data_IF_397291412917
#
_entry.id   IF_397291412917
#
_cell.length_a   1.000
_cell.length_b   1.000
_cell.length_c   1.000
_cell.angle_alpha   90.00
_cell.angle_beta   90.00
_cell.angle_gamma   90.00
#
_symmetry.space_group_name_H-M   'P 1'
#
loop_
_entity.id
_entity.type
_entity.pdbx_description
1 polymer ?
#
# COMPACT_ATOMS: atom_id res chain seq x y z
N UNK A 1 31.04 -7.54 7.55
CA UNK A 1 30.94 -7.86 5.63
C UNK A 1 29.86 -7.48 5.45
N UNK A 2 29.67 -7.01 4.60
CA UNK A 2 28.62 -6.14 3.49
C UNK A 2 28.09 -7.50 3.26
N UNK A 3 26.57 -7.96 3.38
CA UNK A 3 25.92 -8.74 2.32
C UNK A 3 24.55 -7.84 1.37
N UNK A 4 24.78 -8.87 0.96
CA UNK A 4 23.83 -8.31 -0.72
C UNK A 4 23.08 -9.11 -0.93
N UNK A 5 21.42 -8.27 -1.46
CA UNK A 5 20.49 -8.92 -2.11
C UNK A 5 21.24 -8.77 -3.61
N UNK A 6 21.01 -9.83 -4.53
CA UNK A 6 20.73 -9.79 -6.35
C UNK A 6 19.37 -10.27 -6.99
N UNK A 7 19.28 -8.96 -7.54
CA UNK A 7 17.99 -9.17 -8.61
C UNK A 7 18.56 -9.54 -9.84
N UNK A 8 18.33 -9.90 -10.89
CA UNK A 8 18.37 -10.50 -12.63
C UNK A 8 17.65 -10.11 -13.01
N UNK A 9 17.21 -9.78 -14.10
CA UNK A 9 15.87 -9.38 -15.04
C UNK A 9 16.34 -9.85 -16.42
N UNK A 10 15.44 -10.03 -17.29
CA UNK A 10 15.85 -9.83 -18.96
C UNK A 10 15.97 -8.84 -19.40
N UNK A 11 17.10 -8.36 -20.09
CA UNK A 11 16.97 -6.68 -20.80
C UNK A 11 16.24 -6.74 -21.87
N UNK A 12 15.44 -5.92 -21.95
CA UNK A 12 14.46 -5.53 -23.66
C UNK A 12 14.92 -6.09 -24.40
N UNK A 13 14.21 -7.43 -25.28
CA UNK A 13 14.81 -7.46 -26.58
C UNK A 13 14.47 -6.74 -27.86
N UNK A 14 13.39 -5.41 -27.62
CA UNK A 14 12.76 -4.88 -28.31
C UNK A 14 12.33 -3.34 -27.69
N UNK A 15 12.31 -2.24 -28.71
CA UNK A 15 12.42 -0.85 -28.23
C UNK A 15 10.93 -0.33 -27.96
N UNK A 16 10.74 -0.48 -26.69
CA UNK A 16 9.67 0.59 -26.60
C UNK A 16 9.61 1.62 -27.31
N UNK A 17 8.42 2.28 -27.54
CA UNK A 17 7.36 3.02 -28.64
C UNK A 17 7.09 4.51 -27.09
N UNK A 18 7.97 5.32 -27.42
CA UNK A 18 7.68 6.60 -26.63
C UNK A 18 7.43 8.03 -27.69
N UNK A 19 6.75 8.63 -26.96
CA UNK A 19 6.49 10.13 -27.96
C UNK A 19 8.05 10.47 -28.11
N UNK A 20 8.30 11.40 -29.89
CA UNK A 20 9.29 11.82 -29.86
C UNK A 20 10.49 10.85 -30.47
N UNK A 21 10.33 9.33 -30.29
CA UNK A 21 11.50 8.68 -30.64
C UNK A 21 11.23 7.86 -32.21
N UNK A 22 12.32 8.22 -32.77
CA UNK A 22 12.25 8.09 -34.22
C UNK A 22 13.26 6.99 -34.93
N UNK A 23 13.75 6.65 -34.00
CA UNK A 23 14.97 5.84 -34.70
C UNK A 23 14.15 4.02 -33.60
N UNK A 24 14.74 2.96 -34.46
CA UNK A 24 14.86 1.42 -33.78
C UNK A 24 15.81 2.02 -32.14
N UNK A 25 16.80 2.17 -32.48
CA UNK A 25 17.63 2.75 -31.36
C UNK A 25 17.53 3.45 -29.81
N UNK A 26 17.08 4.47 -30.55
CA UNK A 26 16.30 5.58 -29.70
C UNK A 26 15.02 4.60 -28.66
N UNK A 27 14.08 3.54 -29.40
CA UNK A 27 13.44 2.97 -28.70
C UNK A 27 14.05 1.84 -27.89
N UNK A 28 15.13 1.39 -28.49
CA UNK A 28 15.90 0.28 -27.43
C UNK A 28 16.48 1.49 -26.32
N UNK A 29 17.25 2.20 -26.68
CA UNK A 29 17.62 2.95 -25.44
C UNK A 29 16.59 3.64 -24.45
N UNK A 30 15.44 3.83 -25.05
CA UNK A 30 14.73 4.15 -24.03
C UNK A 30 13.83 3.06 -22.98
N UNK A 31 13.89 1.92 -23.87
CA UNK A 31 13.67 0.88 -23.29
C UNK A 31 14.17 0.32 -22.03
N UNK A 32 15.45 0.13 -22.05
CA UNK A 32 16.73 0.08 -21.40
C UNK A 32 16.84 0.93 -20.36
N UNK A 33 16.51 2.58 -20.69
CA UNK A 33 16.95 3.18 -19.36
C UNK A 33 15.76 3.14 -18.86
N UNK A 34 14.11 2.96 -18.91
CA UNK A 34 13.11 2.72 -18.27
C UNK A 34 13.33 2.01 -17.34
N UNK A 35 14.14 0.27 -16.91
CA UNK A 35 14.12 -0.96 -16.25
C UNK A 35 15.78 -0.11 -15.55
N UNK A 36 15.94 0.38 -16.10
CA UNK A 36 17.23 1.35 -15.25
C UNK A 36 16.62 1.63 -14.09
N UNK A 37 15.91 2.63 -14.72
CA UNK A 37 14.88 3.69 -13.68
C UNK A 37 14.59 3.40 -12.83
N UNK A 38 13.50 2.25 -13.41
CA UNK A 38 12.45 1.16 -12.24
C UNK A 38 13.42 0.45 -11.36
N UNK A 39 14.35 -0.04 -11.45
CA UNK A 39 15.12 -0.80 -10.69
C UNK A 39 16.02 0.15 -9.67
N UNK A 40 16.59 1.11 -9.91
CA UNK A 40 16.95 2.41 -9.26
C UNK A 40 16.32 2.95 -8.37
N UNK A 41 14.91 3.23 -8.61
CA UNK A 41 14.28 3.72 -7.97
C UNK A 41 13.78 2.77 -6.82
N UNK A 42 13.80 1.27 -7.05
CA UNK A 42 13.51 0.01 -5.96
C UNK A 42 14.77 0.16 -5.31
N UNK A 43 15.72 0.95 -5.15
CA UNK A 43 17.17 0.77 -4.67
C UNK A 43 18.10 0.00 -4.83
N UNK A 44 17.84 -0.73 -6.45
CA UNK A 44 18.78 -1.56 -7.31
C UNK A 44 19.70 -0.99 -7.74
N UNK A 45 20.99 -1.26 -7.67
CA UNK A 45 22.18 -0.80 -8.26
C UNK A 45 22.24 -1.40 -9.10
N UNK A 46 22.79 -1.39 -10.67
CA UNK A 46 23.04 -1.71 -11.38
C UNK A 46 24.49 -1.81 -11.53
N UNK A 47 24.94 -3.94 -11.64
CA UNK A 47 26.13 -4.20 -11.74
C UNK A 47 26.76 -4.50 -13.00
N UNK A 48 26.23 -5.34 -13.48
CA UNK A 48 26.17 -6.14 -15.36
C UNK A 48 25.37 -6.39 -15.87
N UNK A 49 25.52 -6.66 -17.43
CA UNK A 49 24.77 -7.32 -17.66
C UNK A 49 25.71 -8.56 -18.73
N UNK A 50 24.82 -9.78 -18.25
CA UNK A 50 25.42 -11.54 -18.47
C UNK A 50 24.79 -11.76 -20.04
N UNK A 51 25.03 -12.57 -20.95
CA UNK A 51 25.01 -12.65 -21.81
C UNK A 51 24.87 -14.77 -21.80
N UNK A 52 23.60 -15.32 -21.46
CA UNK A 52 23.44 -17.03 -21.48
C UNK A 52 22.97 -17.32 -22.28
N UNK A 53 23.13 -18.65 -22.98
CA UNK A 53 22.49 -19.41 -23.87
C UNK A 53 21.29 -20.03 -23.22
N UNK A 54 20.34 -19.99 -24.16
CA UNK A 54 19.00 -20.67 -23.90
C UNK A 54 18.57 -21.83 -24.66
N UNK A 55 18.37 -22.99 -23.95
CA UNK A 55 18.17 -23.76 -25.14
C UNK A 55 16.31 -24.18 -25.00
N UNK A 56 15.76 -24.26 -26.37
CA UNK A 56 14.55 -24.17 -26.47
C UNK A 56 14.49 -25.16 -27.48
N UNK A 57 13.28 -26.20 -27.30
CA UNK A 57 12.64 -26.80 -27.84
C UNK A 57 11.80 -26.13 -28.99
N UNK A 58 12.38 -25.78 -30.48
CA UNK A 58 11.18 -25.30 -31.57
C UNK A 58 11.10 -26.41 -32.39
N UNK A 59 9.46 -26.16 -32.55
CA UNK A 59 8.94 -27.01 -33.90
C UNK A 59 8.65 -28.49 -33.59
N UNK A 60 7.74 -29.05 -34.33
CA UNK A 60 7.46 -29.92 -34.54
C UNK A 60 8.48 -31.21 -34.44
N UNK A 61 9.02 -31.09 -34.59
CA UNK A 61 10.53 -32.45 -35.17
C UNK A 61 11.08 -32.73 -33.11
N UNK A 62 10.54 -31.62 -32.67
CA UNK A 62 11.75 -31.33 -31.33
C UNK A 62 12.97 -30.87 -31.62
N UNK A 63 13.52 -30.40 -32.74
CA UNK A 63 15.12 -29.76 -32.65
C UNK A 63 15.18 -28.89 -31.32
N UNK A 64 16.67 -29.23 -30.76
CA UNK A 64 17.15 -27.86 -29.37
C UNK A 64 17.50 -26.50 -30.49
N UNK A 65 17.23 -25.76 -29.89
CA UNK A 65 17.86 -24.79 -30.59
C UNK A 65 18.71 -24.18 -29.56
N UNK A 66 19.45 -23.22 -29.56
CA UNK A 66 20.17 -22.43 -28.42
C UNK A 66 20.22 -20.78 -29.36
N UNK A 67 19.24 -20.29 -28.22
CA UNK A 67 19.17 -18.89 -28.55
C UNK A 67 20.19 -18.25 -27.39
N UNK A 68 20.47 -16.78 -27.75
CA UNK A 68 21.49 -16.13 -26.18
C UNK A 68 20.75 -14.98 -26.03
N UNK A 69 20.51 -15.00 -24.25
CA UNK A 69 19.75 -13.81 -23.91
C UNK A 69 20.59 -13.26 -23.02
N UNK A 70 20.32 -12.00 -23.29
CA UNK A 70 20.88 -11.12 -22.50
C UNK A 70 20.18 -10.50 -21.14
N UNK A 71 20.67 -10.86 -19.81
CA UNK A 71 20.53 -10.63 -18.47
C UNK A 71 20.60 -9.51 -17.87
N UNK A 72 20.17 -8.70 -17.40
CA UNK A 72 20.91 -7.61 -16.49
C UNK A 72 20.71 -7.79 -14.56
N UNK A 73 22.13 -7.61 -14.34
CA UNK A 73 22.74 -8.15 -12.82
C UNK A 73 22.02 -6.90 -11.60
N UNK A 74 21.40 -6.55 -10.92
CA UNK A 74 21.43 -5.63 -10.14
C UNK A 74 21.97 -6.50 -8.84
N UNK A 75 22.06 -5.27 -7.86
CA UNK A 75 22.07 -5.63 -6.59
C UNK A 75 21.85 -4.57 -5.36
N UNK A 76 21.30 -4.88 -4.29
CA UNK A 76 21.84 -4.11 -3.45
C UNK A 76 21.62 -4.41 -1.85
N UNK A 77 22.36 -3.07 -0.58
CA UNK A 77 22.96 -3.85 -0.10
C UNK A 77 21.93 -4.17 1.25
N UNK A 78 22.09 -4.92 1.57
CA UNK A 78 20.99 -5.36 2.75
C UNK A 78 21.74 -4.80 4.35
N UNK A 79 20.98 -3.55 4.76
CA UNK A 79 21.38 -3.10 5.64
C UNK A 79 21.60 -4.05 6.85
N UNK A 80 22.97 -4.74 7.53
CA UNK A 80 23.29 -5.62 8.33
C UNK A 80 22.63 -4.57 9.95
N UNK A 81 22.21 -5.13 10.68
CA UNK A 81 21.70 -4.41 11.85
C UNK A 81 22.62 -3.32 12.68
N UNK A 82 23.82 -3.80 12.06
CA UNK A 82 25.11 -3.03 12.94
C UNK A 82 25.72 -1.50 11.68
N UNK A 83 25.09 -1.58 11.05
CA UNK A 83 25.27 -0.23 10.28
C UNK A 83 24.28 0.65 10.14
N UNK A 84 23.35 0.46 11.22
CA UNK A 84 22.37 1.68 11.59
C UNK A 84 23.58 3.08 12.37
N UNK A 85 23.78 3.60 11.39
CA UNK A 85 24.87 4.55 12.01
C UNK A 85 23.88 5.94 12.54
N UNK A 86 24.50 7.10 12.97
CA UNK A 86 24.04 7.67 14.45
C UNK A 86 23.03 7.79 14.37
N UNK A 87 22.45 8.32 12.66
CA UNK A 87 21.32 8.98 12.85
C UNK A 87 19.92 7.93 12.66
N UNK A 88 20.64 6.64 12.19
CA UNK A 88 18.51 5.66 12.83
C UNK A 88 18.82 5.33 14.61
N UNK A 89 19.84 5.52 15.57
CA UNK A 89 20.13 5.50 16.89
C UNK A 89 19.04 6.86 17.44
N UNK A 90 19.34 8.01 16.58
CA UNK A 90 18.53 9.44 16.76
C UNK A 90 17.16 9.13 16.88
N UNK A 91 16.51 8.42 15.32
CA UNK A 91 15.27 8.20 14.95
C UNK A 91 14.67 7.35 15.94
N UNK A 92 15.33 6.33 16.72
CA UNK A 92 14.76 5.48 18.48
C UNK A 92 14.55 6.71 19.55
N UNK A 93 15.64 7.73 19.44
CA UNK A 93 15.94 7.98 20.79
C UNK A 93 14.61 9.86 20.97
N UNK A 94 13.77 10.07 19.64
CA UNK A 94 13.11 10.94 18.97
C UNK A 94 11.67 11.28 19.42
N UNK A 95 11.32 9.84 20.43
CA UNK A 95 10.03 9.94 20.80
C UNK A 95 10.59 9.91 22.42
N UNK A 96 10.20 10.99 22.75
CA UNK A 96 9.81 11.25 24.24
C UNK A 96 8.73 10.65 24.58
N UNK A 97 7.99 9.22 24.67
CA UNK A 97 6.73 8.64 25.24
C UNK A 97 6.46 9.77 26.43
N UNK A 98 5.30 10.65 26.30
CA UNK A 98 5.06 12.03 26.88
C UNK A 98 4.33 10.23 27.91
N UNK A 99 4.50 10.88 28.99
CA UNK A 99 3.74 9.37 30.21
C UNK A 99 2.15 9.54 30.03
N UNK A 100 1.47 8.56 29.82
CA UNK A 100 -0.16 8.79 29.94
C UNK A 100 -0.41 9.85 30.46
N UNK A 101 -1.34 10.60 30.52
CA UNK A 101 -1.50 11.30 31.76
C UNK A 101 -2.47 11.03 32.74
N UNK A 102 -2.35 10.97 33.97
CA UNK A 102 -2.67 9.72 35.06
C UNK A 102 -4.28 10.60 35.04
N UNK A 103 -5.16 9.58 35.39
CA UNK A 103 -6.56 9.99 35.17
C UNK A 103 -6.78 10.98 36.72
N UNK A 104 -7.56 11.85 36.20
CA UNK A 104 -7.61 12.86 37.14
C UNK A 104 -8.88 11.89 38.30
N UNK A 105 -8.64 12.36 39.59
CA UNK A 105 -9.31 11.88 40.88
C UNK A 105 -10.11 12.75 40.79
N UNK A 106 -11.63 13.49 40.67
CA UNK A 106 -12.63 13.59 40.64
C UNK A 106 -12.38 14.29 42.36
N UNK A 107 -12.59 15.55 42.21
CA UNK A 107 -12.97 15.49 43.80
C UNK A 107 -13.94 16.11 43.94
N UNK A 108 -14.09 14.71 45.01
CA UNK A 108 -15.77 14.66 45.60
C UNK A 108 -16.62 15.47 45.34
N UNK A 109 -17.66 15.56 45.33
CA UNK A 109 -18.68 17.04 45.61
C UNK A 109 -19.05 16.84 46.78
N UNK A 110 -18.55 18.50 47.28
CA UNK A 110 -18.83 18.71 48.57
C UNK A 110 -20.35 19.12 48.55
N UNK A 111 -21.68 18.75 49.97
CA UNK A 111 -22.60 19.27 49.57
C UNK A 111 -22.83 20.46 50.09
N UNK A 112 -23.78 21.46 48.84
CA UNK A 112 -23.88 22.60 49.16
C UNK A 112 -24.92 22.89 50.83
N UNK A 113 -24.91 23.69 51.22
CA UNK A 113 -25.23 24.21 52.85
C UNK A 113 -26.65 24.71 52.39
N UNK A 114 -27.52 24.64 52.99
CA UNK A 114 -29.11 24.36 53.19
C UNK A 114 -29.65 25.75 53.25
N UNK A 115 -30.86 26.14 52.06
CA UNK A 115 -32.06 26.80 52.68
C UNK A 115 -32.61 27.55 51.97
N UNK A 116 -33.42 27.87 51.91
CA UNK A 116 -34.85 27.61 52.19
C UNK A 116 -35.86 27.60 51.05
N UNK A 117 -37.05 26.44 51.41
CA UNK A 117 -38.20 25.74 50.31
C UNK A 117 -39.64 27.09 49.93
N UNK A 118 -39.99 27.10 49.08
CA UNK A 118 -41.44 27.74 48.65
C UNK A 118 -41.58 25.99 47.42
N UNK A 119 -43.03 26.62 48.18
CA UNK A 119 -44.03 25.46 47.44
C UNK A 119 -44.68 25.95 46.53
N UNK A 120 -45.97 24.56 45.79
CA UNK A 120 -45.70 24.54 44.13
C UNK A 120 -46.80 24.90 43.80
N UNK A 121 -47.62 25.37 42.43
CA UNK A 121 -48.70 24.30 42.22
C UNK A 121 -49.00 23.48 41.08
N UNK A 122 -49.40 22.81 41.20
CA UNK A 122 -49.46 21.46 40.19
C UNK A 122 -50.43 21.71 38.93
N UNK A 123 -51.06 20.93 37.76
CA UNK A 123 -50.76 19.93 36.88
C UNK A 123 -51.26 21.03 35.21
N UNK A 124 -50.81 19.86 34.44
CA UNK A 124 -51.64 19.57 33.77
C UNK A 124 -51.08 18.72 31.99
N UNK A 125 -51.72 17.68 31.85
CA UNK A 125 -51.76 16.58 30.59
C UNK A 125 -50.48 16.96 29.73
N UNK A 126 -50.39 15.17 29.49
CA UNK A 126 -49.92 14.82 28.41
C UNK A 126 -50.49 15.46 27.41
N UNK A 127 -49.99 15.14 25.55
CA UNK A 127 -49.59 13.76 25.43
C UNK A 127 -48.15 13.33 24.33
N UNK A 128 -48.07 11.90 24.24
CA UNK A 128 -47.34 11.61 23.18
C UNK A 128 -48.19 11.02 22.10
N UNK A 129 -47.42 10.85 21.11
CA UNK A 129 -46.54 10.61 20.65
C UNK A 129 -45.70 11.15 19.26
N UNK A 130 -44.50 10.17 19.03
CA UNK A 130 -44.71 9.52 17.48
C UNK A 130 -43.28 8.82 17.26
N UNK A 131 -43.24 7.52 17.20
CA UNK A 131 -42.17 6.64 16.58
C UNK A 131 -42.02 6.49 15.21
N UNK A 132 -41.05 6.98 14.31
CA UNK A 132 -40.66 6.80 13.01
C UNK A 132 -39.78 6.13 12.99
N UNK A 133 -39.36 4.60 12.71
CA UNK A 133 -38.32 3.31 11.76
C UNK A 133 -39.29 2.92 10.93
N UNK A 134 -38.40 3.65 9.99
CA UNK A 134 -38.68 3.09 8.14
C UNK A 134 -37.00 2.64 7.96
N UNK A 135 -36.79 1.52 7.74
CA UNK A 135 -35.80 1.16 6.84
C UNK A 135 -36.26 0.06 6.29
N UNK A 136 -36.25 0.24 4.93
CA UNK A 136 -35.68 -0.89 3.51
C UNK A 136 -36.47 -2.02 3.74
N UNK A 137 -36.86 -2.39 2.36
CA UNK A 137 -37.93 -3.48 2.02
C UNK A 137 -37.17 -3.47 0.21
N UNK A 138 -36.09 -4.47 -0.25
CA UNK A 138 -36.23 -4.24 -1.52
C UNK A 138 -37.14 -5.55 -2.08
N UNK A 139 -36.55 -5.70 -3.70
CA UNK A 139 -37.65 -5.84 -4.54
C UNK A 139 -38.20 -7.48 -4.43
N UNK A 140 -39.42 -7.56 -4.79
CA UNK A 140 -40.29 -9.38 -5.11
C UNK A 140 -40.64 -8.98 -6.71
N UNK A 141 -40.57 -10.40 -6.96
CA UNK A 141 -40.21 -10.66 -8.75
C UNK A 141 -41.31 -10.71 -9.25
N UNK A 142 -41.81 -10.71 -10.53
CA UNK A 142 -42.18 -10.58 -11.96
C UNK A 142 -43.04 -12.29 -11.74
N UNK A 143 -44.31 -12.79 -12.25
CA UNK A 143 -44.84 -13.36 -12.94
C UNK A 143 -45.92 -13.61 -12.70
N UNK A 144 -47.46 -14.09 -13.46
CA UNK A 144 -47.76 -13.81 -14.77
C UNK A 144 -49.04 -13.44 -14.91
N UNK A 145 -49.18 -13.85 -16.11
CA UNK A 145 -50.85 -13.49 -16.62
C UNK A 145 -51.50 -14.33 -16.45
N UNK A 146 -53.07 -13.72 -16.44
CA UNK A 146 -54.34 -14.19 -17.32
C UNK A 146 -55.27 -13.05 -17.92
N UNK A 147 -55.69 -13.37 -19.00
CA UNK A 147 -56.98 -12.96 -19.53
C UNK A 147 -57.73 -13.21 -19.15
N UNK A 148 -59.13 -12.45 -18.52
CA UNK A 148 -60.29 -12.04 -19.67
C UNK A 148 -61.25 -11.34 -19.31
#
# INVERSE_FOLDING_TARGET
>A
MQTHEYKVVPAPRKGDKARGLKSAEDRFAYALTRVMNEMALDGWEYLRTDTLPVEERTGLTGRVSTSFQSLLVFRRALKSAADAGPAALRAVMADPVAPPPLPAVAPAPVPPATAPAVPPPAPVAAPSPRLNTQSDAGPAPLLGSARD
#
